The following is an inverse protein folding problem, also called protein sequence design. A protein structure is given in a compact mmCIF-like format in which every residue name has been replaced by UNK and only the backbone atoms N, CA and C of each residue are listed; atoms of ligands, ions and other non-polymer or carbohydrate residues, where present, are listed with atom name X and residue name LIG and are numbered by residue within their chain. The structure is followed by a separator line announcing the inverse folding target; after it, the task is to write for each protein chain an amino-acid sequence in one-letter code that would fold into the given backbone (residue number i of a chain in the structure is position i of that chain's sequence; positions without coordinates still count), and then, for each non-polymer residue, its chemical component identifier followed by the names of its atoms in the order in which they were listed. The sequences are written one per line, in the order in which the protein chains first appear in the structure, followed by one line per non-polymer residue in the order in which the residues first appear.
data_IF_055225649661
#
_entry.id   IF_055225649661
#
_cell.length_a   1.000
_cell.length_b   1.000
_cell.length_c   1.000
_cell.angle_alpha   90.00
_cell.angle_beta   90.00
_cell.angle_gamma   90.00
#
_symmetry.space_group_name_H-M   'P 1'
#
loop_
_entity.id
_entity.type
_entity.pdbx_description
1 polymer ?
#
# COMPACT_ATOMS: atom_id res chain seq x y z
N UNK A 1 15.39 -11.23 -7.08
CA UNK A 1 14.13 -10.49 -6.90
C UNK A 1 12.76 -11.41 -6.92
N UNK A 2 11.83 -11.19 -6.26
CA UNK A 2 10.50 -11.45 -5.30
C UNK A 2 9.48 -10.47 -6.40
N UNK A 3 8.41 -11.49 -6.88
CA UNK A 3 7.29 -10.49 -7.30
C UNK A 3 6.32 -11.08 -6.68
N UNK A 4 4.90 -10.15 -6.22
CA UNK A 4 4.09 -10.25 -5.73
C UNK A 4 2.98 -9.75 -5.97
N UNK A 5 1.85 -10.41 -6.87
CA UNK A 5 0.93 -9.44 -7.19
C UNK A 5 -0.40 -9.89 -6.75
N UNK A 6 -1.36 -8.96 -7.04
CA UNK A 6 -3.00 -9.31 -6.47
C UNK A 6 -3.86 -8.18 -6.97
N UNK A 7 -5.45 -8.77 -7.20
CA UNK A 7 -6.10 -7.56 -7.76
C UNK A 7 -7.11 -7.73 -6.99
N UNK A 8 -8.06 -6.72 -6.77
CA UNK A 8 -9.38 -6.74 -6.19
C UNK A 8 -10.44 -6.15 -7.17
N UNK A 9 -11.97 -6.23 -7.41
CA UNK A 9 -12.93 -5.54 -7.79
C UNK A 9 -13.61 -4.80 -7.01
N UNK A 10 -13.59 -3.00 -6.75
CA UNK A 10 -14.58 -2.20 -6.22
C UNK A 10 -15.12 -1.87 -6.68
N UNK A 11 -16.47 -1.70 -5.99
CA UNK A 11 -17.95 -1.03 -6.65
C UNK A 11 -18.19 0.49 -5.72
N UNK A 12 -16.90 0.78 -6.38
CA UNK A 12 -16.44 2.51 -6.15
C UNK A 12 -15.72 3.30 -7.12
N UNK A 13 -16.08 4.51 -7.00
CA UNK A 13 -15.23 5.46 -8.04
C UNK A 13 -13.55 5.35 -7.67
N UNK A 14 -12.90 5.39 -9.60
CA UNK A 14 -11.54 5.08 -9.51
C UNK A 14 -10.66 6.10 -8.46
N UNK A 15 -11.48 6.87 -8.81
CA UNK A 15 -10.55 8.12 -7.88
C UNK A 15 -11.21 8.16 -5.92
N UNK A 16 -11.72 7.12 -5.71
CA UNK A 16 -12.13 7.12 -4.11
C UNK A 16 -11.52 6.11 -3.80
N UNK A 17 -11.27 5.42 -4.78
CA UNK A 17 -10.27 3.92 -4.42
C UNK A 17 -8.75 4.16 -4.12
N UNK A 18 -8.49 5.39 -5.00
CA UNK A 18 -7.01 5.76 -4.67
C UNK A 18 -6.41 6.89 -4.30
N UNK A 19 -7.37 7.29 -3.53
CA UNK A 19 -7.03 8.63 -2.85
C UNK A 19 -7.44 7.68 -1.10
N UNK A 20 -7.86 6.83 -1.03
CA UNK A 20 -7.82 5.70 -0.13
C UNK A 20 -7.36 5.14 0.16
N UNK A 21 -6.09 4.38 -0.99
CA UNK A 21 -5.22 3.33 -1.34
C UNK A 21 -3.84 4.64 -0.75
N UNK A 22 -4.30 5.86 -1.00
CA UNK A 22 -2.68 7.18 -0.59
C UNK A 22 -2.87 7.50 0.84
N UNK A 23 -4.39 7.20 1.44
CA UNK A 23 -4.29 7.45 2.89
C UNK A 23 -3.51 6.73 3.64
N UNK A 24 -3.09 8.17 4.70
CA UNK A 24 -1.95 7.93 5.65
C UNK A 24 -2.47 6.58 7.09
N UNK A 25 -4.10 7.16 7.54
CA UNK A 25 -4.18 6.38 8.37
C UNK A 25 -5.17 5.16 7.88
N UNK A 26 -5.14 4.74 7.09
CA UNK A 26 -5.74 3.77 6.28
C UNK A 26 -4.17 2.77 6.11
N UNK A 27 -3.85 3.48 5.40
CA UNK A 27 -2.52 2.73 5.68
C UNK A 27 -2.21 1.88 6.81
N UNK A 28 -1.65 2.92 7.58
CA UNK A 28 -1.32 2.44 8.68
C UNK A 28 -2.20 1.03 9.26
N UNK A 29 -3.66 0.87 9.05
CA UNK A 29 -4.29 -0.07 9.78
C UNK A 29 -4.01 -1.07 8.86
N UNK A 30 -3.58 -0.67 7.29
CA UNK A 30 -3.21 -1.94 6.49
C UNK A 30 -2.08 -2.69 6.56
N UNK A 31 -1.15 -1.96 7.06
CA UNK A 31 -0.07 -2.52 7.30
C UNK A 31 0.39 -2.91 8.83
N UNK A 32 -0.20 -2.86 9.56
CA UNK A 32 -0.14 -2.52 10.99
C UNK A 32 1.30 -1.67 11.53
N UNK A 33 1.31 -0.88 10.77
CA UNK A 33 2.08 -0.09 10.91
C UNK A 33 1.58 1.35 11.79
N UNK A 34 2.54 2.50 12.54
CA UNK A 34 2.15 3.79 12.60
C UNK A 34 2.99 4.54 11.84
N UNK A 35 2.74 5.68 11.41
CA UNK A 35 3.62 6.94 11.10
C UNK A 35 3.88 7.20 12.15
N UNK A 36 5.61 7.71 11.92
CA UNK A 36 6.24 8.20 12.56
C UNK A 36 6.67 9.77 12.33
N UNK A 37 7.36 9.33 10.92
CA UNK A 37 7.86 11.10 10.68
C UNK A 37 6.95 11.09 9.23
N UNK A 38 7.66 12.34 8.68
CA UNK A 38 7.18 13.08 7.13
C UNK A 38 5.69 12.85 7.43
N UNK A 39 4.98 12.82 6.09
CA UNK A 39 3.46 12.80 5.98
C UNK A 39 2.53 11.63 7.04
N UNK A 40 2.46 12.16 7.99
CA UNK A 40 1.95 11.18 9.14
C UNK A 40 0.10 11.03 9.36
N UNK A 41 -0.53 12.09 7.99
CA UNK A 41 -2.19 12.07 7.83
C UNK A 41 -2.67 13.08 6.55
N UNK A 42 -3.55 12.26 6.47
CA UNK A 42 -4.16 12.65 5.31
C UNK A 42 -3.94 11.80 4.26
N UNK A 43 -3.77 12.24 2.83
CA UNK A 43 -3.35 11.72 1.33
C UNK A 43 -2.33 11.90 1.22
N UNK A 44 -1.34 11.07 0.47
CA UNK A 44 -0.44 10.96 0.16
C UNK A 44 -0.10 11.80 -1.03
N UNK A 45 1.05 12.60 -1.68
CA UNK A 45 1.26 12.83 -2.92
C UNK A 45 2.60 12.23 -3.53
N UNK A 46 3.30 12.92 -4.94
CA UNK A 46 4.08 12.66 -5.39
C UNK A 46 5.38 13.52 -4.44
N UNK A 47 6.20 12.44 -4.09
CA UNK A 47 7.34 12.68 -3.09
C UNK A 47 7.26 13.09 -1.67
N UNK A 48 5.73 12.53 -1.51
CA UNK A 48 5.59 12.32 -0.17
C UNK A 48 6.29 11.40 0.55
N UNK A 49 7.16 11.66 1.78
CA UNK A 49 7.57 10.70 2.47
C UNK A 49 6.42 9.92 3.73
N UNK A 50 6.70 8.94 4.48
CA UNK A 50 6.37 8.32 5.65
C UNK A 50 7.25 7.35 5.83
N UNK A 51 7.79 7.89 7.48
CA UNK A 51 8.54 7.02 8.35
C UNK A 51 7.60 6.00 8.83
N UNK A 52 7.53 4.86 9.15
CA UNK A 52 6.58 3.76 9.41
C UNK A 52 7.54 2.81 10.86
N UNK A 53 6.73 2.82 11.35
CA UNK A 53 7.18 2.31 12.87
C UNK A 53 6.29 0.83 13.37
N UNK A 54 6.35 -0.62 13.11
CA UNK A 54 5.33 -1.29 13.58
C UNK A 54 6.14 -2.82 14.29
N UNK A 55 5.86 -3.54 14.38
CA UNK A 55 6.05 -5.13 14.70
C UNK A 55 5.80 -6.47 13.64
N UNK A 56 7.38 -6.81 13.23
CA UNK A 56 7.18 -7.93 12.53
C UNK A 56 7.72 -9.09 12.75
N UNK A 57 7.21 -10.55 12.68
CA UNK A 57 7.68 -11.88 13.64
C UNK A 57 8.23 -11.39 15.01
N UNK A 58 7.12 -10.63 15.63
CA UNK A 58 7.82 -10.36 16.95
C UNK A 58 8.86 -9.44 17.28
N UNK A 59 9.61 -8.47 16.17
CA UNK A 59 10.55 -7.82 16.22
C UNK A 59 9.95 -6.31 15.61
N UNK A 60 10.89 -5.51 16.40
CA UNK A 60 10.58 -4.06 15.67
C UNK A 60 11.00 -3.96 14.52
N UNK A 61 10.28 -3.22 13.64
CA UNK A 61 10.22 -2.91 12.51
C UNK A 61 10.68 -1.03 12.23
N UNK A 62 11.05 -0.47 11.41
CA UNK A 62 11.04 0.55 10.63
C UNK A 62 11.12 0.59 9.20
N UNK A 63 10.40 1.22 8.88
CA UNK A 63 10.14 1.19 7.18
C UNK A 63 10.43 2.60 6.93
N UNK A 64 11.13 3.37 5.63
CA UNK A 64 10.55 4.91 4.66
C UNK A 64 10.14 3.88 3.73
N UNK A 65 9.23 4.41 3.38
CA UNK A 65 8.20 4.68 2.04
C UNK A 65 8.31 5.99 1.74
N UNK A 66 8.50 6.59 0.12
CA UNK A 66 8.32 7.70 -0.59
C UNK A 66 7.89 6.88 -1.77
N UNK A 67 6.71 8.17 -2.15
CA UNK A 67 5.82 8.07 -3.20
C UNK A 67 6.49 8.99 -4.21
N UNK A 68 7.45 7.86 -5.67
CA UNK A 68 8.08 7.98 -6.81
C UNK A 68 7.56 8.02 -7.68
N UNK A 69 6.45 8.11 -7.79
CA UNK A 69 5.51 8.42 -9.33
C UNK A 69 4.27 8.13 -8.90
N UNK A 70 3.54 9.36 -9.51
CA UNK A 70 2.33 9.33 -8.80
C UNK A 70 1.81 10.21 -10.38
N UNK A 71 0.41 9.55 -10.28
CA UNK A 71 -0.61 9.74 -11.54
C UNK A 71 -1.95 9.32 -11.64
N UNK A 72 -2.47 10.25 -10.52
CA UNK A 72 -3.81 10.10 -9.78
C UNK A 72 -5.36 10.87 -11.47
N UNK A 73 -5.67 9.62 -11.33
CA UNK A 73 -6.71 8.28 -10.44
C UNK A 73 -5.85 6.92 -10.52
N UNK A 74 -4.89 6.92 -11.52
CA UNK A 74 -4.27 5.94 -12.59
C UNK A 74 -3.04 4.76 -11.72
N UNK A 75 -2.33 5.57 -10.87
CA UNK A 75 -0.56 4.79 -10.79
C UNK A 75 -0.69 6.04 -9.88
N UNK A 76 0.12 4.98 -9.00
CA UNK A 76 1.56 5.74 -7.59
C UNK A 76 1.80 4.14 -7.53
N UNK A 77 3.22 4.56 -7.27
CA UNK A 77 4.25 4.37 -6.72
C UNK A 77 5.05 4.30 -5.49
N UNK A 78 5.52 3.61 -4.64
CA UNK A 78 6.21 3.43 -3.32
C UNK A 78 6.98 2.69 -3.39
N UNK A 79 8.33 3.55 -3.06
CA UNK A 79 9.77 2.75 -2.57
C UNK A 79 10.32 3.10 -1.76
N UNK A 80 11.31 1.81 -0.91
CA UNK A 80 11.43 2.11 0.22
C UNK A 80 12.77 3.00 0.11
N UNK A 81 13.05 3.79 1.24
CA UNK A 81 13.61 4.75 1.59
C UNK A 81 14.98 4.10 2.37
N UNK A 82 14.46 3.99 3.76
CA UNK A 82 15.09 3.02 4.71
C UNK A 82 14.67 2.10 5.16
N UNK A 83 15.06 0.98 5.39
CA UNK A 83 14.36 -0.45 5.57
C UNK A 83 15.48 -2.00 5.48
N UNK A 84 14.88 -3.22 6.26
CA UNK A 84 15.56 -4.33 5.82
C UNK A 84 16.13 -4.82 4.37
N UNK A 85 14.90 -4.67 3.37
CA UNK A 85 15.29 -5.39 1.87
C UNK A 85 16.25 -4.63 1.54
N UNK A 86 16.92 -5.23 0.24
CA UNK A 86 17.96 -4.58 -0.49
C UNK A 86 17.27 -3.61 -1.22
N UNK A 87 16.19 -4.01 -1.96
CA UNK A 87 15.14 -3.18 -2.88
C UNK A 87 13.64 -3.49 -2.72
N UNK A 88 13.08 -2.88 -2.62
CA UNK A 88 11.63 -2.58 -2.43
C UNK A 88 10.73 -1.70 -2.68
N UNK A 89 9.77 -2.00 -3.88
CA UNK A 89 8.88 -1.42 -4.61
C UNK A 89 7.35 -1.95 -4.94
N UNK A 90 6.36 -0.93 -4.47
CA UNK A 90 4.70 -1.22 -4.52
C UNK A 90 4.41 -0.75 -5.51
N UNK A 91 3.92 -1.14 -6.91
CA UNK A 91 3.26 -0.35 -7.54
C UNK A 91 1.85 -0.75 -7.59
N UNK A 92 1.09 0.60 -7.40
CA UNK A 92 -0.39 0.57 -7.91
C UNK A 92 -1.27 0.91 -9.03
N UNK A 93 -1.76 0.00 -9.49
CA UNK A 93 -2.37 0.30 -10.79
C UNK A 93 -4.16 0.20 -10.29
N UNK A 94 -4.85 1.76 -10.71
CA UNK A 94 -6.34 1.74 -11.09
C UNK A 94 -6.76 1.93 -12.37
N UNK A 95 -7.95 1.05 -12.62
CA UNK A 95 -8.37 0.84 -13.78
C UNK A 95 -9.81 0.72 -13.79
N UNK A 96 -10.76 1.15 -15.15
CA UNK A 96 -12.02 1.08 -14.80
C UNK A 96 -12.36 -0.16 -15.76
N UNK A 97 -13.27 -1.18 -15.20
CA UNK A 97 -13.74 -2.36 -16.15
C UNK A 97 -14.82 -2.97 -15.24
N UNK A 98 -15.77 -2.79 -16.30
CA UNK A 98 -17.27 -3.50 -16.15
C UNK A 98 -18.10 -2.45 -15.14
N UNK A 99 -17.88 -1.14 -15.41
CA UNK A 99 -18.28 0.18 -14.19
C UNK A 99 -17.94 -0.36 -12.80
N UNK A 100 -16.63 -1.23 -12.69
CA UNK A 100 -16.61 -1.21 -11.74
C UNK A 100 -14.81 -0.73 -11.49
N UNK A 101 -14.18 -0.25 -10.23
CA UNK A 101 -12.52 -0.04 -10.06
C UNK A 101 -12.27 -1.52 -9.87
N UNK A 102 -10.81 -1.67 -10.78
CA UNK A 102 -10.06 -2.55 -10.39
C UNK A 102 -8.80 -2.18 -9.62
N UNK A 103 -8.15 -2.70 -9.09
CA UNK A 103 -7.26 -2.22 -8.06
C UNK A 103 -6.11 -3.12 -8.27
N UNK A 104 -5.44 -3.12 -8.88
CA UNK A 104 -4.06 -4.11 -8.72
C UNK A 104 -2.87 -3.42 -8.41
N UNK A 105 -2.20 -4.15 -7.74
CA UNK A 105 -0.85 -4.11 -6.36
C UNK A 105 -0.06 -5.23 -6.84
N UNK A 106 0.88 -4.44 -6.70
CA UNK A 106 2.18 -5.46 -7.06
C UNK A 106 3.82 -4.84 -6.04
N UNK A 107 3.75 -5.90 -5.80
CA UNK A 107 5.34 -6.18 -4.49
C UNK A 107 6.30 -6.60 -5.27
N UNK A 108 7.29 -5.72 -5.52
CA UNK A 108 8.87 -6.25 -5.96
C UNK A 108 9.63 -6.31 -4.90
N UNK A 109 10.75 -7.03 -4.75
CA UNK A 109 11.80 -6.73 -3.58
C UNK A 109 12.71 -8.01 -3.43
N UNK A 110 13.92 -7.83 -3.18
CA UNK A 110 15.34 -8.58 -2.99
C UNK A 110 16.02 -8.27 -1.64
N UNK A 111 16.42 -9.44 -0.85
CA UNK A 111 16.94 -9.57 0.23
C UNK A 111 18.29 -9.12 0.30
N UNK A 112 19.23 -8.56 1.03
CA UNK A 112 20.01 -8.98 1.68
C UNK A 112 20.60 -11.18 1.70
N UNK A 113 22.23 -11.05 1.80
CA UNK A 113 22.16 -12.60 2.14
C UNK A 113 22.09 -13.12 1.38
N UNK A 114 22.27 -13.19 -0.01
CA UNK A 114 22.35 -14.41 -1.24
C UNK A 114 21.18 -15.49 -0.98
N UNK A 115 22.57 -16.68 -1.27
CA UNK A 115 21.34 -17.63 -0.88
C UNK A 115 20.67 -18.12 0.18
N UNK A 116 20.89 -17.75 1.75
CA UNK A 116 20.41 -17.56 2.85
C UNK A 116 18.94 -16.25 2.92
N UNK A 117 18.91 -15.40 2.18
CA UNK A 117 17.81 -14.74 2.31
C UNK A 117 16.90 -14.87 0.47
N UNK A 118 17.40 -15.39 -0.26
CA UNK A 118 16.38 -16.44 -1.04
C UNK A 118 15.57 -17.21 -0.29
N UNK A 119 16.24 -17.97 0.03
CA UNK A 119 15.19 -19.00 1.18
C UNK A 119 14.24 -18.31 2.17
N UNK A 120 14.37 -17.52 2.90
CA UNK A 120 13.35 -17.19 3.35
C UNK A 120 12.69 -16.32 3.06
N UNK A 121 13.08 -15.34 1.85
CA UNK A 121 12.48 -14.63 0.87
C UNK A 121 11.07 -15.82 0.50
N UNK A 122 11.41 -16.69 0.04
CA UNK A 122 10.55 -17.98 -0.45
C UNK A 122 9.79 -18.63 0.52
N UNK A 123 10.09 -18.93 1.25
CA UNK A 123 9.23 -19.48 2.49
C UNK A 123 8.64 -18.72 3.33
N UNK A 124 9.26 -17.92 4.07
CA UNK A 124 8.65 -16.86 4.82
C UNK A 124 8.09 -15.60 4.18
N UNK A 125 8.93 -14.46 3.49
CA UNK A 125 8.10 -13.46 3.60
C UNK A 125 7.10 -13.31 2.13
N UNK A 126 7.71 -14.02 1.28
CA UNK A 126 6.48 -14.61 -0.03
C UNK A 126 4.85 -14.63 0.47
N UNK A 127 4.71 -15.78 1.33
CA UNK A 127 3.66 -16.21 1.54
C UNK A 127 3.41 -15.22 2.75
N UNK A 128 3.90 -14.33 3.59
CA UNK A 128 3.51 -13.49 4.93
C UNK A 128 3.02 -12.35 4.22
N UNK A 129 3.72 -11.73 3.27
CA UNK A 129 3.75 -10.59 2.20
C UNK A 129 2.34 -10.44 1.42
N UNK A 130 2.02 -11.89 0.15
CA UNK A 130 1.03 -11.82 -0.19
C UNK A 130 -0.44 -12.33 0.63
N UNK A 131 -0.66 -12.40 2.27
CA UNK A 131 -1.68 -12.64 2.92
C UNK A 131 -1.63 -11.34 3.22
N UNK A 132 -0.91 -10.41 3.67
CA UNK A 132 -1.00 -8.83 3.86
C UNK A 132 -1.37 -8.39 3.01
N UNK A 133 -1.10 -8.76 1.45
CA UNK A 133 -1.69 -7.73 0.71
C UNK A 133 -2.99 -8.09 0.05
N UNK A 134 -3.80 -9.32 0.09
CA UNK A 134 -4.94 -9.75 -0.06
C UNK A 134 -5.61 -9.44 0.90
N UNK A 135 -5.22 -8.85 2.57
CA UNK A 135 -6.10 -8.61 3.72
C UNK A 135 -6.15 -7.20 3.39
N UNK A 136 -5.12 -5.96 2.95
CA UNK A 136 -5.16 -5.13 2.27
C UNK A 136 -6.21 -4.77 1.30
N UNK A 137 -6.32 -5.07 -0.09
CA UNK A 137 -7.15 -4.96 -0.91
C UNK A 137 -8.95 -5.28 0.04
N UNK A 138 -9.14 -6.40 0.48
CA UNK A 138 -10.41 -7.26 1.08
C UNK A 138 -11.00 -5.54 2.14
N UNK A 139 -9.78 -5.17 2.94
CA UNK A 139 -9.94 -3.64 3.27
C UNK A 139 -10.25 -2.55 2.81
N UNK A 140 -9.55 -2.29 1.78
CA UNK A 140 -10.04 -1.02 1.00
C UNK A 140 -10.96 -1.79 0.67
N UNK A 141 -11.59 -2.30 -0.32
CA UNK A 141 -12.56 -2.28 -0.91
C UNK A 141 -14.48 -2.30 -0.05
N UNK A 142 -13.83 -3.32 1.13
CA UNK A 142 -14.90 -2.68 2.31
C UNK A 142 -15.36 -1.32 2.77
N UNK A 143 -13.76 -0.60 2.64
CA UNK A 143 -13.93 1.05 3.28
C UNK A 143 -14.49 1.62 2.31
N UNK A 144 -14.21 1.57 1.02
CA UNK A 144 -14.34 2.43 -0.09
C UNK A 144 -16.04 2.16 -0.68
N UNK A 145 -17.10 1.14 -0.52
CA UNK A 145 -17.84 0.75 -0.72
C UNK A 145 -19.07 0.99 0.38
N UNK A 146 -18.53 1.46 1.21
CA UNK A 146 -19.42 1.43 2.89
C UNK A 146 -18.71 3.09 3.18
N UNK A 147 -20.61 4.31 3.02
CA UNK A 147 -20.35 5.71 2.88
C UNK A 147 -19.75 5.89 4.38
N UNK A 148 -20.41 5.42 5.52
CA UNK A 148 -20.15 5.59 6.95
C UNK A 148 -18.39 4.99 7.17
N UNK A 149 -17.99 4.57 6.49
CA UNK A 149 -16.53 4.15 6.32
C UNK A 149 -15.29 4.83 5.84
N UNK A 150 -15.73 5.48 4.38
CA UNK A 150 -14.85 5.76 3.77
C UNK A 150 -14.93 7.70 4.02
N UNK A 151 -16.11 8.31 4.29
CA UNK A 151 -16.12 9.40 5.08
C UNK A 151 -15.00 9.51 6.01
N UNK A 152 -14.68 8.64 7.32
CA UNK A 152 -14.01 8.67 7.90
C UNK A 152 -12.57 9.39 7.82
N UNK A 153 -12.09 8.83 6.19
CA UNK A 153 -10.78 9.09 5.80
C UNK A 153 -10.57 10.26 4.59
N UNK A 154 -11.83 10.43 3.93
CA UNK A 154 -12.39 11.13 3.26
C UNK A 154 -13.68 12.25 3.35
N UNK A 155 -12.77 13.55 3.80
CA UNK A 155 -14.10 14.46 3.84
C UNK A 155 -14.65 14.79 2.42
N UNK A 156 -15.85 14.84 2.58
CA UNK A 156 -16.47 15.18 1.43
C UNK A 156 -16.22 16.50 0.51
N UNK A 157 -15.21 17.75 1.10
CA UNK A 157 -14.60 18.47 -0.21
C UNK A 157 -13.62 18.04 -0.85
N UNK A 158 -13.17 16.64 -1.08
CA UNK A 158 -12.21 15.89 -1.62
C UNK A 158 -12.34 15.36 -2.77
N UNK A 159 -13.69 15.16 -3.35
CA UNK A 159 -14.46 14.46 -4.35
C UNK A 159 -14.33 15.23 -5.61
N UNK A 160 -14.17 16.82 -5.56
CA UNK A 160 -14.70 17.30 -6.43
C UNK A 160 -13.73 18.58 -6.76
N UNK A 161 -12.03 17.77 -7.07
CA UNK A 161 -10.94 18.80 -7.79
C UNK A 161 -10.75 17.65 -8.45
#
# INVERSE_FOLDING_TARGET
MFTISDSIYINAPIDRCFLLSTNVELAGKTYGMRPLEGKTRGVLAADDRVLWAGWVFGMPQMHESRITQYDRPNFFQDTMGRGRFKRYQYDHYFYVMDERTVLNDKIRFTLPLGFVGRLVGQFVLVPYLSRRLRRRLVLLRKVAQNRKEWTKYLPEDNESS
#
